data_IF_892537324645
#
_entry.id   IF_892537324645
#
_cell.length_a   1.000
_cell.length_b   1.000
_cell.length_c   1.000
_cell.angle_alpha   90.00
_cell.angle_beta   90.00
_cell.angle_gamma   90.00
#
_symmetry.space_group_name_H-M   'P 1'
#
loop_
_entity.id
_entity.type
_entity.pdbx_description
1 polymer ?
#
# COMPACT_ATOMS: atom_id res chain seq x y z
N UNK A 1 -27.54 -1.39 -11.68
CA UNK A 1 -25.80 -0.43 -11.28
C UNK A 1 -25.31 -0.36 -10.19
N UNK A 2 -24.55 -1.09 -9.61
CA UNK A 2 -24.15 -0.93 -7.97
C UNK A 2 -23.04 -0.14 -8.12
N UNK A 3 -23.88 1.32 -6.99
CA UNK A 3 -22.47 2.35 -6.73
C UNK A 3 -21.47 2.13 -6.07
N UNK A 4 -20.59 2.41 -6.16
CA UNK A 4 -18.99 1.72 -5.32
C UNK A 4 -18.84 3.77 -4.93
N UNK A 5 -18.48 3.25 -3.98
CA UNK A 5 -17.35 4.61 -3.61
C UNK A 5 -15.81 4.58 -4.37
N UNK A 6 -15.27 5.80 -4.59
CA UNK A 6 -14.06 5.89 -5.72
C UNK A 6 -13.13 4.54 -4.69
N UNK A 7 -12.82 4.94 -3.47
CA UNK A 7 -11.66 4.00 -2.64
C UNK A 7 -12.01 2.31 -3.00
N UNK A 8 -13.33 1.84 -3.32
CA UNK A 8 -13.66 0.44 -3.26
C UNK A 8 -12.89 -0.05 -5.21
N UNK A 9 -13.86 1.42 -6.11
CA UNK A 9 -13.44 1.07 -7.35
C UNK A 9 -11.58 0.89 -7.56
N UNK A 10 -10.96 1.86 -6.33
CA UNK A 10 -9.41 1.93 -6.68
C UNK A 10 -9.11 0.57 -5.94
N UNK A 11 -9.59 0.17 -5.21
CA UNK A 11 -8.63 -0.97 -4.33
C UNK A 11 -9.15 -2.52 -5.07
N UNK A 12 -10.30 -2.50 -5.91
CA UNK A 12 -10.59 -3.52 -6.68
C UNK A 12 -9.82 -3.48 -7.55
N UNK A 13 -9.89 -2.22 -8.71
CA UNK A 13 -8.73 -2.08 -9.97
C UNK A 13 -7.56 -2.61 -9.70
N UNK A 14 -6.85 -1.96 -8.20
CA UNK A 14 -5.23 -2.89 -7.91
C UNK A 14 -5.56 -4.14 -7.34
N UNK A 15 -6.25 -4.66 -6.94
CA UNK A 15 -6.61 -6.39 -7.22
C UNK A 15 -6.92 -6.89 -8.07
N UNK A 16 -7.55 -6.91 -8.98
CA UNK A 16 -7.60 -7.32 -10.28
C UNK A 16 -6.57 -7.11 -11.25
N UNK A 17 -5.76 -6.40 -10.83
CA UNK A 17 -4.36 -5.95 -11.74
C UNK A 17 -3.28 -6.59 -10.87
N UNK A 18 -3.45 -7.57 -9.85
CA UNK A 18 -2.42 -8.33 -9.00
C UNK A 18 -1.59 -7.13 -8.14
N UNK A 19 -1.64 -6.12 -8.23
CA UNK A 19 -1.80 -5.19 -6.87
C UNK A 19 -2.14 -5.71 -5.51
N UNK A 20 -2.21 -6.74 -5.11
CA UNK A 20 -2.97 -7.37 -4.12
C UNK A 20 -2.17 -7.68 -2.57
N UNK A 21 -0.84 -7.00 -2.95
CA UNK A 21 -0.54 -7.08 -1.08
C UNK A 21 -0.12 -5.86 -0.66
N UNK A 22 -0.63 -5.43 0.72
CA UNK A 22 -0.70 -3.87 0.99
C UNK A 22 0.60 -3.61 2.28
N UNK A 23 0.73 -2.89 2.12
CA UNK A 23 2.15 -2.04 3.27
C UNK A 23 1.43 -1.38 3.92
N UNK A 24 1.40 -1.47 5.01
CA UNK A 24 0.30 0.19 5.76
C UNK A 24 0.67 0.23 7.01
N UNK A 25 0.42 1.61 7.04
CA UNK A 25 0.20 1.95 8.64
C UNK A 25 -0.63 2.92 8.95
N UNK A 26 -2.15 2.23 9.53
CA UNK A 26 -3.45 3.03 10.06
C UNK A 26 -3.26 4.38 10.16
N UNK A 27 -4.18 4.66 10.28
CA UNK A 27 -4.45 6.54 10.14
C UNK A 27 -5.81 7.09 9.95
N UNK A 28 -6.13 8.33 10.71
CA UNK A 28 -7.71 8.75 10.29
C UNK A 28 -7.76 8.93 8.79
N UNK A 29 -7.36 9.77 8.01
CA UNK A 29 -7.77 9.69 6.60
C UNK A 29 -8.43 8.63 5.75
N UNK A 30 -7.28 7.57 5.96
CA UNK A 30 -7.58 6.10 5.34
C UNK A 30 -8.52 4.94 6.15
N UNK A 31 -9.08 5.40 6.85
CA UNK A 31 -9.93 4.49 7.85
C UNK A 31 -10.72 3.91 6.65
N UNK A 32 -11.68 4.57 6.09
CA UNK A 32 -12.14 3.61 5.12
C UNK A 32 -11.52 2.59 4.21
N UNK A 33 -10.56 3.16 3.36
CA UNK A 33 -9.53 2.23 2.81
C UNK A 33 -8.89 0.93 3.33
N UNK A 34 -8.33 1.19 4.87
CA UNK A 34 -8.31 -0.14 5.42
C UNK A 34 -9.08 -0.68 5.81
N UNK A 35 -10.60 -0.62 6.09
CA UNK A 35 -11.22 -1.38 6.34
C UNK A 35 -12.37 -2.40 5.18
N UNK A 36 -12.18 -1.39 3.70
CA UNK A 36 -12.42 -1.88 2.69
C UNK A 36 -11.25 -3.43 2.21
N UNK A 37 -10.15 -2.79 2.49
CA UNK A 37 -8.72 -3.97 2.33
C UNK A 37 -9.28 -5.31 3.24
N UNK A 38 -9.41 -4.65 4.25
CA UNK A 38 -9.77 -5.75 5.31
C UNK A 38 -10.73 -6.72 5.33
N UNK A 39 -11.71 -6.54 4.69
CA UNK A 39 -12.81 -7.20 3.94
C UNK A 39 -12.97 -8.22 2.67
N UNK A 40 -11.43 -7.98 1.98
CA UNK A 40 -11.37 -8.46 0.69
C UNK A 40 -10.26 -9.62 1.18
N UNK A 41 -10.98 -11.14 0.86
CA UNK A 41 -10.24 -12.35 0.58
C UNK A 41 -9.17 -12.53 -0.07
N UNK A 42 -9.07 -11.50 -1.20
CA UNK A 42 -7.90 -11.38 -2.41
C UNK A 42 -6.65 -10.76 -1.92
N UNK A 43 -7.00 -9.96 -1.03
CA UNK A 43 -6.05 -9.28 -0.25
C UNK A 43 -5.12 -9.54 0.87
N UNK A 44 -3.78 -9.45 0.71
CA UNK A 44 -2.59 -9.71 1.55
C UNK A 44 -2.48 -8.76 1.81
N UNK A 45 -2.43 -8.32 3.54
CA UNK A 45 -2.25 -6.91 4.07
C UNK A 45 -1.23 -7.34 5.05
N UNK A 46 -0.12 -6.14 5.42
CA UNK A 46 0.69 -6.57 6.28
C UNK A 46 0.56 -4.89 6.88
N UNK A 47 0.74 -4.72 8.58
CA UNK A 47 0.68 -3.35 9.26
C UNK A 47 2.23 -3.16 9.95
N UNK A 48 2.39 -1.87 9.61
CA UNK A 48 3.53 -1.49 9.93
C UNK A 48 3.38 -0.61 11.44
N UNK A 49 4.39 -0.21 12.08
CA UNK A 49 4.40 1.04 12.98
C UNK A 49 5.14 2.22 12.52
N UNK A 50 5.71 2.48 11.49
CA UNK A 50 6.52 3.56 10.90
C UNK A 50 6.39 3.09 9.53
N UNK A 51 6.23 4.29 9.05
CA UNK A 51 6.03 4.21 7.14
C UNK A 51 6.87 3.99 6.41
N UNK A 52 8.30 4.61 7.08
CA UNK A 52 8.93 3.95 6.02
C UNK A 52 9.75 2.50 5.89
N UNK A 53 9.40 1.84 7.07
CA UNK A 53 10.04 0.52 7.55
C UNK A 53 8.61 -0.71 6.60
N UNK A 54 7.08 0.25 5.96
CA UNK A 54 6.04 -0.48 5.30
C UNK A 54 6.54 -0.50 3.68
N UNK A 55 7.42 0.76 3.76
CA UNK A 55 8.23 0.66 2.29
C UNK A 55 9.29 0.05 1.84
N UNK A 56 10.18 -0.24 2.78
CA UNK A 56 11.46 -0.56 2.58
C UNK A 56 10.54 -2.48 2.92
N UNK A 57 9.79 -2.48 3.21
CA UNK A 57 8.97 -3.81 3.37
C UNK A 57 8.44 -4.16 1.85
N UNK A 58 7.59 -3.13 1.17
CA UNK A 58 7.46 -3.70 -0.21
C UNK A 58 8.84 -3.41 -0.97
N UNK A 59 9.92 -2.93 -1.12
CA UNK A 59 11.10 -3.25 -1.56
C UNK A 59 11.55 -4.36 -1.70
N UNK A 60 11.46 -5.01 0.07
CA UNK A 60 11.77 -6.07 -0.07
C UNK A 60 10.91 -7.11 -0.86
N UNK A 61 9.72 -7.21 -0.68
CA UNK A 61 9.19 -7.96 -1.17
C UNK A 61 9.12 -8.07 -2.70
N UNK A 62 9.55 -6.96 -3.38
CA UNK A 62 9.79 -6.85 -4.92
C UNK A 62 10.97 -7.56 -5.34
N UNK A 63 12.01 -7.35 -4.27
CA UNK A 63 12.84 -8.22 -4.84
C UNK A 63 13.55 -9.51 -4.60
N UNK A 64 12.73 -9.82 -3.73
CA UNK A 64 12.15 -11.61 -3.15
C UNK A 64 11.32 -12.19 -4.21
N UNK A 65 10.20 -11.86 -4.41
CA UNK A 65 9.06 -12.30 -5.35
C UNK A 65 8.47 -11.58 -7.22
N UNK A 66 9.51 -10.78 -7.15
CA UNK A 66 9.34 -9.62 -8.37
C UNK A 66 7.75 -9.18 -8.52
N UNK A 67 7.00 -9.10 -7.13
CA UNK A 67 5.50 -8.39 -7.38
C UNK A 67 5.76 -7.12 -6.86
N UNK A 68 5.07 -6.32 -7.42
CA UNK A 68 5.06 -4.92 -6.65
C UNK A 68 4.01 -4.54 -5.90
N UNK A 69 4.60 -4.43 -4.72
CA UNK A 69 3.78 -4.01 -3.57
C UNK A 69 2.92 -2.51 -3.61
N UNK A 70 1.65 -2.55 -2.90
CA UNK A 70 1.02 -1.11 -2.90
C UNK A 70 1.35 -1.04 -1.38
N UNK A 71 2.22 0.80 -0.97
CA UNK A 71 2.62 0.90 0.15
C UNK A 71 1.11 2.29 0.63
N UNK A 72 0.31 2.44 1.94
CA UNK A 72 -0.40 2.59 2.17
C UNK A 72 -0.86 3.21 3.19
N UNK A 73 -0.58 4.56 3.48
CA UNK A 73 -0.02 5.89 4.38
C UNK A 73 -1.05 6.58 4.94
N UNK A 74 -1.46 7.48 5.72
CA UNK A 74 -1.91 8.59 5.69
C UNK A 74 -1.53 9.85 5.00
N UNK A 75 -2.09 10.77 5.15
CA UNK A 75 -1.25 12.59 4.77
C UNK A 75 -0.75 13.13 6.05
N UNK A 76 -0.21 14.06 5.28
CA UNK A 76 0.55 14.75 6.07
C UNK A 76 1.62 14.01 6.69
N UNK A 77 2.35 13.84 7.79
CA UNK A 77 3.25 13.40 8.51
C UNK A 77 3.76 11.73 8.21
N UNK A 78 2.60 11.10 7.77
CA UNK A 78 2.68 9.77 7.35
C UNK A 78 3.19 9.42 6.09
N UNK A 79 2.66 10.76 5.41
CA UNK A 79 3.17 11.07 4.12
C UNK A 79 4.87 10.64 4.15
N UNK A 80 4.81 11.83 4.61
CA UNK A 80 6.37 12.09 4.86
C UNK A 80 7.62 11.01 5.56
N UNK A 81 6.76 10.48 6.42
CA UNK A 81 7.65 9.57 7.16
C UNK A 81 8.16 8.42 5.86
N UNK A 82 7.12 8.33 5.05
CA UNK A 82 7.54 7.68 3.77
C UNK A 82 8.55 7.49 2.61
N UNK A 83 8.66 8.95 2.31
CA UNK A 83 9.58 9.58 1.48
C UNK A 83 11.06 8.99 1.91
N UNK A 84 11.57 8.45 3.04
CA UNK A 84 13.15 7.79 2.58
C UNK A 84 13.09 6.50 2.69
N UNK A 85 11.66 5.76 2.64
CA UNK A 85 11.85 4.38 1.62
C UNK A 85 10.95 4.73 0.02
N UNK A 86 10.41 5.46 -0.12
CA UNK A 86 10.27 5.61 -1.78
C UNK A 86 11.63 6.47 -2.07
N UNK A 87 12.76 7.23 -1.72
CA UNK A 87 13.36 7.61 -2.28
C UNK A 87 14.65 6.55 -3.09
N UNK A 88 14.52 5.39 -1.80
CA UNK A 88 15.05 4.41 -1.25
C UNK A 88 14.99 3.36 -2.76
N UNK A 89 13.83 3.16 -3.13
CA UNK A 89 13.21 2.64 -3.76
C UNK A 89 13.38 3.27 -5.76
N UNK A 90 13.27 4.51 -5.35
CA UNK A 90 13.64 5.29 -6.99
C UNK A 90 15.16 5.31 -7.17
N UNK A 91 15.76 5.17 -6.02
CA UNK A 91 17.65 4.82 -6.52
C UNK A 91 17.81 4.05 -7.20
N UNK A 92 17.47 3.09 -6.35
CA UNK A 92 17.46 1.15 -6.65
C UNK A 92 16.46 0.87 -8.22
N UNK A 93 16.07 1.75 -8.44
CA UNK A 93 15.36 0.97 -9.55
C UNK A 93 14.06 0.08 -9.27
N UNK A 94 13.44 -0.10 -8.35
CA UNK A 94 12.49 -0.72 -7.56
C UNK A 94 11.50 -0.27 -7.77
N UNK A 95 10.54 -0.86 -8.61
CA UNK A 95 8.87 -0.39 -8.15
C UNK A 95 8.05 -0.60 -7.27
N UNK A 96 7.52 0.43 -6.76
CA UNK A 96 6.55 0.38 -5.76
C UNK A 96 5.26 1.06 -6.01
N UNK A 97 4.10 1.14 -5.41
CA UNK A 97 2.91 2.06 -5.68
C UNK A 97 2.53 2.47 -3.97
#
# INVERSE_FOLDING_TARGET
MVEKKVLEHLIDYLIDNRFDTFFLVTGGAIVPTVDYIGRKKEATYYCFQHEQSAAMAAESFYRTSGKMGVVLTTSGPGAQNLLNGICGCWYESIPCL
#
